data_IF_105490173355
#
_entry.id   IF_105490173355
#
_cell.length_a   1.000
_cell.length_b   1.000
_cell.length_c   1.000
_cell.angle_alpha   90.00
_cell.angle_beta   90.00
_cell.angle_gamma   90.00
#
_symmetry.space_group_name_H-M   'P 1'
#
loop_
_entity.id
_entity.type
_entity.pdbx_description
1 polymer ?
#
# COMPACT_ATOMS: atom_id res chain seq x y z
N UNK A 1 -16.72 -9.16 -24.41
CA UNK A 1 -15.22 -8.89 -25.18
C UNK A 1 -14.39 -8.81 -23.29
N UNK A 2 -13.62 -9.26 -22.95
CA UNK A 2 -12.94 -8.24 -21.67
C UNK A 2 -12.06 -7.68 -22.54
N UNK A 3 -12.34 -6.56 -21.12
CA UNK A 3 -11.47 -5.31 -21.50
C UNK A 3 -9.45 -5.87 -21.32
N UNK A 4 -8.52 -5.39 -22.23
CA UNK A 4 -7.42 -5.85 -21.71
C UNK A 4 -6.66 -4.92 -20.91
N UNK A 5 -6.32 -5.55 -19.54
CA UNK A 5 -5.78 -5.40 -18.36
C UNK A 5 -4.21 -4.16 -18.71
N UNK A 6 -4.57 -2.82 -19.12
CA UNK A 6 -3.29 -2.65 -18.78
C UNK A 6 -2.63 -1.97 -17.36
N UNK A 7 -1.40 -1.77 -17.43
CA UNK A 7 -0.49 -1.91 -16.22
C UNK A 7 0.61 -0.85 -16.28
N UNK A 8 0.86 -0.10 -14.81
CA UNK A 8 1.87 0.83 -15.92
C UNK A 8 3.10 0.70 -14.32
N UNK A 9 4.57 0.95 -15.07
CA UNK A 9 5.66 0.26 -14.56
C UNK A 9 5.77 1.38 -13.18
N UNK A 10 6.03 1.25 -11.87
CA UNK A 10 6.11 2.01 -10.96
C UNK A 10 7.46 2.18 -10.99
N UNK A 11 8.73 1.08 -10.96
CA UNK A 11 9.84 1.26 -11.25
C UNK A 11 10.38 0.76 -12.55
N UNK A 12 11.89 0.97 -13.19
CA UNK A 12 12.47 0.66 -14.33
C UNK A 12 12.47 -0.60 -14.06
N UNK A 13 12.40 -1.91 -15.42
CA UNK A 13 13.04 -2.91 -15.32
C UNK A 13 13.20 -3.16 -16.41
N UNK A 14 14.90 -4.26 -16.20
CA UNK A 14 15.64 -4.11 -17.16
C UNK A 14 15.95 -5.90 -17.37
N UNK A 15 15.37 -6.37 -18.27
CA UNK A 15 15.49 -7.96 -18.50
C UNK A 15 16.91 -8.41 -19.20
N UNK A 16 17.00 -9.36 -18.20
CA UNK A 16 18.73 -10.32 -18.98
C UNK A 16 18.72 -11.11 -20.11
N UNK A 17 16.77 -11.64 -20.35
CA UNK A 17 16.92 -12.83 -21.26
C UNK A 17 16.18 -12.03 -22.22
N UNK A 18 16.30 -12.92 -23.53
CA UNK A 18 15.67 -12.00 -24.52
C UNK A 18 13.89 -12.52 -24.36
N UNK A 19 13.07 -13.28 -23.64
CA UNK A 19 12.01 -13.70 -23.02
C UNK A 19 11.73 -12.80 -22.08
N UNK A 20 11.86 -11.58 -21.71
CA UNK A 20 12.11 -10.83 -20.61
C UNK A 20 11.98 -9.14 -20.83
N UNK A 21 10.58 -9.13 -20.70
CA UNK A 21 10.52 -7.13 -20.92
C UNK A 21 10.97 -5.83 -20.46
N UNK A 22 11.61 -5.55 -21.39
CA UNK A 22 12.50 -4.48 -20.56
C UNK A 22 11.49 -3.17 -20.70
N UNK A 23 11.08 -2.32 -19.56
CA UNK A 23 10.35 -0.85 -19.20
C UNK A 23 11.22 0.02 -18.03
N UNK A 24 10.79 1.33 -18.43
CA UNK A 24 10.99 2.34 -17.73
C UNK A 24 10.11 2.70 -16.80
N UNK A 25 10.29 2.83 -15.49
CA UNK A 25 9.28 3.95 -14.59
C UNK A 25 8.17 4.99 -15.28
N UNK A 26 6.73 4.77 -15.18
CA UNK A 26 5.83 4.98 -16.33
C UNK A 26 5.35 4.89 -17.46
N UNK A 27 6.10 3.56 -17.87
CA UNK A 27 5.71 2.93 -19.47
C UNK A 27 3.97 2.10 -19.08
N UNK A 28 3.58 2.08 -19.89
CA UNK A 28 2.02 1.55 -20.18
C UNK A 28 2.45 0.17 -20.61
N UNK A 29 1.95 -0.80 -19.93
CA UNK A 29 2.29 -2.48 -20.74
C UNK A 29 1.00 -2.75 -20.75
N UNK A 30 0.62 -3.47 -21.80
CA UNK A 30 -0.70 -4.09 -21.62
C UNK A 30 -0.69 -5.56 -21.42
N UNK A 31 -1.24 -6.04 -20.32
CA UNK A 31 -1.12 -7.72 -19.95
C UNK A 31 -1.66 -9.20 -20.53
N UNK A 32 -1.45 -9.50 -21.44
CA UNK A 32 -1.24 -10.63 -22.41
C UNK A 32 -1.62 -12.08 -21.33
N UNK A 33 -0.86 -11.83 -20.30
CA UNK A 33 -1.52 -13.36 -19.45
C UNK A 33 -0.70 -12.79 -17.97
N UNK A 34 -1.50 -13.83 -17.07
CA UNK A 34 -1.20 -13.42 -15.78
C UNK A 34 -0.76 -14.77 -15.45
N UNK A 35 0.14 -14.75 -14.44
CA UNK A 35 0.78 -16.63 -13.62
C UNK A 35 0.70 -15.75 -12.21
N UNK A 36 0.33 -17.07 -11.84
CA UNK A 36 -0.01 -17.14 -10.27
C UNK A 36 1.19 -16.95 -8.96
N UNK A 37 2.72 -17.21 -10.65
CA UNK A 37 4.32 -17.40 -9.69
C UNK A 37 4.56 -15.60 -9.63
N UNK A 38 3.65 -14.73 -9.70
CA UNK A 38 3.92 -13.52 -9.98
C UNK A 38 4.94 -12.88 -11.45
N UNK A 39 5.39 -13.20 -12.23
CA UNK A 39 5.55 -13.09 -13.16
C UNK A 39 4.18 -13.36 -14.29
N UNK A 40 4.06 -11.47 -14.90
CA UNK A 40 3.41 -11.43 -16.29
C UNK A 40 3.55 -11.27 -17.13
N UNK A 41 3.19 -12.02 -18.30
CA UNK A 41 3.82 -11.57 -20.19
C UNK A 41 2.68 -10.25 -20.12
N UNK A 42 3.76 -9.18 -20.77
CA UNK A 42 2.78 -8.14 -21.70
C UNK A 42 3.53 -7.93 -22.69
N UNK A 43 2.63 -6.69 -23.20
CA UNK A 43 3.28 -6.02 -24.73
C UNK A 43 3.68 -4.53 -24.46
N UNK A 44 4.74 -3.84 -24.76
CA UNK A 44 5.20 -2.49 -24.27
C UNK A 44 6.07 -2.38 -26.08
N UNK A 45 5.52 -1.33 -27.21
CA UNK A 45 5.77 -0.86 -27.98
C UNK A 45 6.45 -1.97 -28.61
N UNK A 46 5.09 -2.86 -29.14
CA UNK A 46 5.18 -3.57 -29.88
C UNK A 46 6.62 -5.23 -29.65
N UNK A 47 6.82 -5.30 -28.62
CA UNK A 47 8.00 -6.28 -27.69
C UNK A 47 6.63 -6.94 -26.68
N UNK A 48 6.66 -7.88 -26.72
CA UNK A 48 6.12 -8.78 -25.58
C UNK A 48 6.97 -9.94 -25.29
N UNK A 49 7.07 -10.08 -23.71
CA UNK A 49 7.98 -10.50 -22.48
C UNK A 49 7.05 -10.59 -21.53
N UNK A 50 7.82 -10.81 -20.18
CA UNK A 50 7.86 -11.48 -18.97
C UNK A 50 8.12 -10.54 -17.98
N UNK A 51 7.48 -10.01 -16.93
CA UNK A 51 8.09 -9.07 -16.36
C UNK A 51 7.45 -9.50 -14.75
N UNK A 52 8.40 -8.80 -13.75
CA UNK A 52 7.62 -9.56 -12.43
C UNK A 52 6.64 -8.33 -12.06
N UNK A 53 5.51 -9.05 -11.63
CA UNK A 53 3.86 -8.32 -11.25
C UNK A 53 4.17 -7.26 -10.68
N UNK A 54 5.22 -7.01 -9.12
CA UNK A 54 5.25 -6.01 -8.85
C UNK A 54 6.18 -4.61 -9.07
N UNK A 55 6.28 -4.73 -9.98
CA UNK A 55 7.21 -3.88 -10.86
C UNK A 55 6.33 -2.68 -11.09
N UNK A 56 5.05 -3.34 -11.23
CA UNK A 56 3.68 -2.40 -12.06
C UNK A 56 2.58 -2.65 -11.19
N UNK A 57 1.62 -1.18 -11.37
CA UNK A 57 0.16 -1.37 -10.78
C UNK A 57 -0.65 -1.13 -11.89
N UNK A 58 -1.67 -1.98 -12.06
CA UNK A 58 -2.78 -1.71 -12.55
C UNK A 58 -3.14 -0.33 -12.74
N UNK A 59 -3.72 -0.03 -13.98
CA UNK A 59 -3.67 1.16 -15.09
C UNK A 59 -5.07 1.18 -15.27
N UNK A 60 -5.96 1.70 -14.86
CA UNK A 60 -7.17 2.41 -14.51
C UNK A 60 -6.79 3.55 -15.82
N UNK A 61 -7.21 3.80 -17.38
CA UNK A 61 -7.01 4.61 -17.63
C UNK A 61 -8.39 5.79 -17.11
N UNK A 62 -6.88 7.09 -17.40
CA UNK A 62 -8.07 8.51 -17.28
C UNK A 62 -8.63 8.41 -18.50
N UNK A 63 -9.97 7.98 -17.94
CA UNK A 63 -11.14 8.67 -19.22
C UNK A 63 -10.54 9.67 -20.15
N UNK A 64 -10.86 9.73 -21.68
CA UNK A 64 -10.39 10.88 -22.57
C UNK A 64 -10.77 12.00 -22.06
N UNK A 65 -10.04 13.16 -21.30
CA UNK A 65 -10.40 14.66 -21.36
C UNK A 65 -10.99 15.33 -22.70
N UNK A 66 -12.38 15.08 -23.47
CA UNK A 66 -13.26 15.87 -24.58
C UNK A 66 -13.73 16.91 -23.76
N UNK A 67 -13.06 17.96 -23.78
CA UNK A 67 -14.14 19.34 -23.50
C UNK A 67 -15.53 19.08 -23.58
N UNK A 68 -16.51 18.24 -23.74
CA UNK A 68 -17.87 17.78 -23.58
C UNK A 68 -18.41 17.68 -22.00
N UNK A 69 -18.93 18.90 -21.92
CA UNK A 69 -20.50 18.65 -20.57
C UNK A 69 -20.74 17.51 -20.48
N UNK A 70 -20.25 16.60 -19.07
CA UNK A 70 -20.30 15.37 -18.80
C UNK A 70 -21.84 15.84 -18.01
N UNK A 71 -23.14 14.79 -18.25
CA UNK A 71 -24.04 15.03 -17.33
C UNK A 71 -23.29 15.10 -15.83
N UNK A 72 -24.33 16.02 -15.21
CA UNK A 72 -24.11 15.80 -13.35
C UNK A 72 -23.69 14.74 -12.98
N UNK A 73 -24.99 13.82 -13.39
CA UNK A 73 -25.01 12.82 -12.93
C UNK A 73 -24.02 11.59 -13.49
N UNK A 74 -23.28 11.69 -14.09
CA UNK A 74 -21.98 10.76 -14.37
C UNK A 74 -20.94 11.34 -13.95
N UNK A 75 -20.58 12.72 -13.20
CA UNK A 75 -19.29 13.12 -12.46
C UNK A 75 -20.11 12.78 -11.25
N UNK A 76 -21.26 12.78 -10.57
CA UNK A 76 -21.42 12.82 -9.45
C UNK A 76 -21.37 11.02 -8.47
N UNK A 77 -21.56 10.15 -9.89
CA UNK A 77 -21.43 8.90 -9.85
C UNK A 77 -19.69 8.43 -9.82
N UNK A 78 -18.85 8.90 -10.80
CA UNK A 78 -17.22 8.70 -10.67
C UNK A 78 -16.81 9.32 -9.47
N UNK A 79 -16.82 10.57 -8.76
CA UNK A 79 -17.04 10.74 -7.80
C UNK A 79 -16.84 9.99 -6.52
N UNK A 80 -18.13 9.17 -6.36
CA UNK A 80 -18.78 8.16 -5.28
C UNK A 80 -17.84 6.99 -5.44
N UNK A 81 -17.52 6.74 -7.02
CA UNK A 81 -16.04 5.41 -6.90
C UNK A 81 -15.18 5.96 -6.82
N UNK A 82 -14.40 7.15 -6.34
CA UNK A 82 -13.40 7.08 -6.16
C UNK A 82 -13.31 7.44 -4.51
N UNK A 83 -14.24 8.08 -4.23
CA UNK A 83 -14.14 8.10 -2.39
C UNK A 83 -14.59 7.24 -2.02
N UNK A 84 -15.16 6.04 -2.42
CA UNK A 84 -15.42 4.42 -2.17
C UNK A 84 -14.21 3.17 -2.35
N UNK A 85 -13.48 3.50 -3.70
CA UNK A 85 -11.95 2.96 -3.66
C UNK A 85 -10.87 3.47 -2.83
N UNK A 86 -11.05 4.84 -2.37
CA UNK A 86 -9.92 5.62 -1.00
C UNK A 86 -10.34 4.81 0.18
N UNK A 87 -11.75 4.81 0.37
CA UNK A 87 -12.33 4.45 1.83
C UNK A 87 -12.14 2.62 1.79
N UNK A 88 -12.20 2.04 1.09
CA UNK A 88 -11.96 0.46 0.53
C UNK A 88 -10.61 0.10 0.86
N UNK A 89 -9.29 1.03 0.47
CA UNK A 89 -8.20 1.01 -0.08
C UNK A 89 -7.75 1.68 2.14
N UNK A 90 -8.45 2.70 2.20
CA UNK A 90 -7.76 2.69 3.77
C UNK A 90 -8.58 1.17 4.86
N UNK A 91 -9.55 1.35 4.70
CA UNK A 91 -9.76 -0.28 5.76
C UNK A 91 -9.03 -1.42 5.48
N UNK A 92 -8.99 -1.46 4.51
CA UNK A 92 -7.78 -2.60 3.79
C UNK A 92 -6.51 -2.35 4.80
N UNK A 93 -5.84 -1.00 4.49
CA UNK A 93 -5.10 -1.01 5.15
C UNK A 93 -4.67 -0.67 6.79
N UNK A 94 -5.58 -0.43 7.09
CA UNK A 94 -6.00 -0.47 8.97
C UNK A 94 -6.33 -1.93 9.05
N UNK A 95 -7.26 -3.00 8.69
CA UNK A 95 -6.98 -4.10 9.10
C UNK A 95 -5.89 -4.81 8.92
N UNK A 96 -5.22 -4.32 7.79
CA UNK A 96 -3.96 -5.51 7.83
C UNK A 96 -2.86 -4.87 9.01
N UNK A 97 -2.73 -3.59 9.46
CA UNK A 97 -1.64 -2.80 10.26
C UNK A 97 -2.37 -3.63 11.90
N UNK A 98 -3.81 -3.18 11.90
CA UNK A 98 -4.14 -3.91 12.93
C UNK A 98 -4.20 -5.22 13.33
N UNK A 99 -4.68 -5.86 12.45
CA UNK A 99 -4.41 -7.20 12.31
C UNK A 99 -3.07 -7.80 12.15
N UNK A 100 -1.96 -7.06 12.31
CA UNK A 100 -0.22 -7.31 12.53
C UNK A 100 0.03 -6.81 14.41
N UNK A 101 -0.72 -6.24 14.44
CA UNK A 101 -0.44 -6.23 15.76
C UNK A 101 -1.22 -7.09 16.83
N UNK A 102 -2.65 -7.40 16.48
CA UNK A 102 -3.59 -8.16 17.46
C UNK A 102 -2.66 -9.41 17.47
N UNK A 103 -2.82 -10.09 16.50
CA UNK A 103 -2.37 -11.46 15.88
C UNK A 103 -0.64 -11.47 16.24
N UNK A 104 0.26 -11.13 16.11
CA UNK A 104 1.78 -11.04 16.40
C UNK A 104 2.33 -10.43 17.08
N UNK A 105 2.11 -8.90 17.23
CA UNK A 105 2.94 -8.20 18.35
C UNK A 105 2.39 -7.96 19.68
N UNK A 106 1.28 -8.13 19.58
CA UNK A 106 0.98 -7.83 21.46
C UNK A 106 1.21 -9.76 21.46
N UNK A 107 0.89 -10.73 21.39
CA UNK A 107 1.06 -11.91 21.47
C UNK A 107 2.62 -12.14 22.14
N UNK A 108 3.52 -11.31 20.87
CA UNK A 108 5.29 -11.13 21.22
C UNK A 108 5.65 -10.81 22.69
N UNK A 109 4.89 -9.85 22.83
CA UNK A 109 5.19 -9.51 24.36
C UNK A 109 5.10 -10.39 25.37
N UNK A 110 4.38 -11.41 25.83
CA UNK A 110 3.95 -12.36 26.11
C UNK A 110 5.04 -13.19 26.17
N UNK A 111 5.94 -13.63 25.44
CA UNK A 111 6.86 -14.91 24.73
C UNK A 111 7.82 -14.59 25.53
N UNK A 112 8.30 -13.06 25.83
CA UNK A 112 9.78 -12.68 26.20
C UNK A 112 10.90 -12.95 25.74
N UNK A 113 10.38 -13.32 24.13
CA UNK A 113 11.39 -13.62 23.45
C UNK A 113 12.34 -12.13 23.41
N UNK A 114 11.66 -10.72 23.44
CA UNK A 114 12.50 -9.93 23.70
C UNK A 114 12.05 -9.31 25.01
N UNK A 115 12.80 -8.42 25.71
CA UNK A 115 12.96 -7.91 26.92
C UNK A 115 12.12 -6.37 26.46
N UNK A 116 11.31 -5.83 27.45
CA UNK A 116 10.32 -4.57 27.45
C UNK A 116 10.80 -3.77 26.41
N UNK A 117 12.61 -3.42 26.95
CA UNK A 117 13.01 -2.21 26.44
C UNK A 117 13.46 -2.50 24.83
N UNK A 118 13.90 -3.65 24.61
CA UNK A 118 13.42 -4.26 22.91
C UNK A 118 12.68 -4.40 22.44
N UNK A 119 11.35 -4.19 22.77
CA UNK A 119 9.81 -4.77 22.47
C UNK A 119 9.60 -3.51 22.08
N UNK A 120 9.61 -2.56 23.13
CA UNK A 120 9.65 -0.77 22.92
C UNK A 120 10.18 -0.16 22.01
N UNK A 121 11.35 -0.47 21.79
CA UNK A 121 11.70 -0.23 20.26
C UNK A 121 11.51 -0.88 18.70
N UNK A 122 11.12 -1.92 18.94
CA UNK A 122 10.63 -2.89 17.67
C UNK A 122 9.22 -2.42 17.84
N UNK A 123 8.34 -1.83 18.76
CA UNK A 123 7.45 -1.26 18.34
C UNK A 123 7.13 0.67 17.85
N UNK A 124 8.39 1.33 18.21
CA UNK A 124 8.52 2.33 18.10
C UNK A 124 7.12 3.10 18.87
N UNK A 125 6.36 3.93 17.51
CA UNK A 125 5.24 4.31 18.12
C UNK A 125 4.19 4.15 17.08
N UNK A 126 4.54 2.77 16.84
CA UNK A 126 3.36 1.96 15.40
C UNK A 126 1.97 1.65 15.93
N UNK A 127 1.81 1.49 17.48
CA UNK A 127 0.30 1.78 17.93
C UNK A 127 -0.45 2.83 17.71
N UNK A 128 0.59 4.28 17.72
CA UNK A 128 0.07 5.49 17.69
C UNK A 128 -0.10 5.83 15.97
N UNK A 129 0.37 5.24 15.26
CA UNK A 129 -0.08 5.01 13.56
C UNK A 129 -1.57 4.34 13.42
N UNK A 130 -1.41 3.27 14.09
CA UNK A 130 -2.60 2.32 13.90
C UNK A 130 -3.26 2.92 14.06
N UNK A 131 -3.42 3.74 15.28
CA UNK A 131 -4.79 4.58 15.70
C UNK A 131 -4.82 5.56 14.91
N UNK A 132 -3.82 6.17 14.17
CA UNK A 132 -4.19 7.30 13.71
C UNK A 132 -4.83 7.19 12.80
N UNK A 133 -5.13 5.91 11.90
CA UNK A 133 -5.61 5.70 10.88
C UNK A 133 -6.76 4.83 10.87
N UNK A 134 -7.04 4.39 12.58
CA UNK A 134 -8.44 3.98 12.32
C UNK A 134 -9.21 5.19 13.01
N UNK A 135 -8.74 6.66 13.48
CA UNK A 135 -9.73 7.31 13.60
C UNK A 135 -9.76 8.28 12.14
N UNK A 136 -9.03 8.29 11.34
CA UNK A 136 -9.08 8.55 9.88
C UNK A 136 -10.11 8.13 9.13
N UNK A 137 -10.02 6.69 9.19
CA UNK A 137 -10.82 5.83 8.69
C UNK A 137 -12.52 6.15 9.22
N UNK A 138 -12.15 6.46 10.45
CA UNK A 138 -14.13 6.26 11.14
C UNK A 138 -14.46 8.04 10.67
N UNK A 139 -13.28 8.49 10.86
CA UNK A 139 -13.89 10.20 9.98
C UNK A 139 -14.07 10.71 8.55
N UNK A 140 -13.14 9.08 7.68
CA UNK A 140 -14.02 8.75 6.47
C UNK A 140 -15.32 8.63 5.81
N UNK A 141 -15.72 7.76 6.94
CA UNK A 141 -17.04 6.96 6.69
C UNK A 141 -18.00 7.83 7.61
N UNK A 142 -18.02 8.83 8.21
CA UNK A 142 -19.01 9.60 8.45
C UNK A 142 -19.12 10.90 7.14
N UNK A 143 -17.99 10.93 6.82
CA UNK A 143 -17.47 12.49 6.19
C UNK A 143 -17.47 11.94 4.82
N UNK A 144 -18.95 11.37 4.09
CA UNK A 144 -18.79 10.97 2.65
C UNK A 144 -18.45 12.04 1.68
N UNK A 145 -18.57 14.12 2.07
CA UNK A 145 -19.06 14.80 1.08
C UNK A 145 -17.38 15.38 1.18
N UNK A 146 -17.01 15.33 2.07
CA UNK A 146 -16.12 16.35 2.45
C UNK A 146 -14.52 16.11 3.37
N UNK A 147 -14.15 14.38 2.12
CA UNK A 147 -12.89 13.87 2.60
C UNK A 147 -11.76 14.77 2.26
N UNK A 148 -12.06 16.27 1.42
CA UNK A 148 -10.63 16.60 1.32
C UNK A 148 -10.14 17.45 2.42
N UNK A 149 -11.21 18.17 3.27
CA UNK A 149 -11.24 18.79 4.43
C UNK A 149 -10.86 18.00 5.76
N UNK A 150 -11.68 16.78 5.96
CA UNK A 150 -10.74 16.08 6.88
C UNK A 150 -9.13 15.72 6.58
N UNK A 151 -8.81 15.45 5.32
CA UNK A 151 -7.31 15.38 4.72
C UNK A 151 -6.34 16.36 5.22
N UNK A 152 -6.96 17.32 4.89
CA UNK A 152 -6.09 18.72 5.39
C UNK A 152 -5.77 19.20 7.11
N UNK A 153 -7.06 18.48 7.45
CA UNK A 153 -6.96 18.69 9.10
C UNK A 153 -6.09 17.28 9.85
N UNK A 154 -6.44 15.99 9.40
CA UNK A 154 -5.53 15.59 9.53
C UNK A 154 -4.03 14.72 9.05
N UNK A 155 -3.46 15.50 7.97
CA UNK A 155 -2.35 15.78 7.39
C UNK A 155 -0.94 15.58 8.51
N UNK A 156 -0.95 17.34 9.39
CA UNK A 156 -0.44 17.29 10.03
C UNK A 156 0.25 16.27 11.01
N UNK A 157 -1.25 16.00 11.68
CA UNK A 157 -1.01 14.66 13.14
C UNK A 157 -0.24 13.32 11.77
N UNK A 158 -0.77 13.21 10.73
CA UNK A 158 -0.37 11.99 10.66
C UNK A 158 1.06 11.67 10.09
N UNK A 159 1.18 13.11 9.56
CA UNK A 159 2.84 13.15 8.60
C UNK A 159 4.19 13.41 10.67
N UNK A 160 3.41 13.98 11.32
CA UNK A 160 4.04 13.99 12.76
C UNK A 160 4.41 12.46 13.23
N UNK A 161 3.26 11.60 13.12
CA UNK A 161 3.64 10.17 13.61
C UNK A 161 4.33 9.35 12.92
N UNK A 162 4.23 9.82 11.52
CA UNK A 162 4.75 8.49 10.44
C UNK A 162 6.62 9.07 10.48
N UNK A 163 6.60 10.67 10.96
CA UNK A 163 7.97 10.98 10.66
C UNK A 163 8.91 10.48 11.97
N UNK A 164 8.07 10.49 13.13
CA UNK A 164 9.22 9.96 14.17
C UNK A 164 8.55 8.13 14.21
N UNK A 165 7.80 7.66 13.16
CA UNK A 165 8.04 6.02 13.04
C UNK A 165 9.24 5.89 12.47
N UNK A 166 9.31 6.89 11.10
CA UNK A 166 10.23 6.61 10.27
C UNK A 166 11.78 6.62 10.78
N UNK A 167 11.94 7.53 11.91
CA UNK A 167 13.35 8.10 12.50
C UNK A 167 13.57 7.17 13.68
N UNK A 168 12.48 6.50 13.87
CA UNK A 168 12.33 5.11 15.37
C UNK A 168 12.97 3.76 14.53
N UNK A 169 12.24 3.58 13.45
CA UNK A 169 12.66 2.45 12.39
C UNK A 169 13.58 1.81 12.40
N UNK A 170 15.07 2.52 12.38
CA UNK A 170 16.27 1.58 12.29
C UNK A 170 16.06 0.84 13.15
N UNK A 171 15.81 1.32 14.36
CA UNK A 171 16.66 0.38 15.89
C UNK A 171 15.54 -0.84 15.89
N UNK A 172 14.08 -0.66 15.53
CA UNK A 172 13.51 -1.44 14.98
C UNK A 172 13.96 -3.00 14.25
N UNK A 173 14.70 -2.73 13.13
CA UNK A 173 15.53 -3.43 12.01
C UNK A 173 16.53 -4.18 12.88
N UNK A 174 17.48 -3.34 13.78
CA UNK A 174 18.52 -3.71 14.80
C UNK A 174 17.98 -4.90 15.35
N UNK A 175 16.54 -4.70 15.99
CA UNK A 175 16.67 -5.81 17.03
C UNK A 175 15.59 -6.80 16.22
N UNK A 176 15.36 -6.96 15.00
CA UNK A 176 14.83 -7.88 13.66
C UNK A 176 16.22 -8.56 13.07
N UNK A 177 16.72 -8.28 12.97
CA UNK A 177 18.12 -8.86 12.71
C UNK A 177 18.53 -9.72 14.04
N UNK A 178 18.85 -8.92 14.95
CA UNK A 178 19.66 -9.67 16.14
C UNK A 178 18.53 -10.81 16.50
N UNK A 179 16.93 -10.91 16.34
CA UNK A 179 16.89 -11.75 17.10
C UNK A 179 15.75 -12.90 15.47
N UNK A 180 16.51 -13.08 14.86
CA UNK A 180 16.01 -12.83 13.51
C UNK A 180 15.19 -14.78 13.49
N UNK A 181 16.02 -15.38 14.00
CA UNK A 181 15.60 -16.83 13.89
C UNK A 181 14.85 -17.31 15.13
N UNK A 182 14.50 -16.76 16.01
CA UNK A 182 13.67 -16.97 17.20
C UNK A 182 11.91 -15.87 16.68
N UNK A 183 12.18 -14.69 16.22
CA UNK A 183 11.18 -14.42 15.73
C UNK A 183 10.33 -15.10 14.00
N UNK A 184 11.35 -15.80 13.63
CA UNK A 184 10.71 -16.18 12.45
C UNK A 184 10.17 -17.91 12.73
N UNK A 185 10.30 -18.28 14.00
CA UNK A 185 9.71 -19.80 14.53
C UNK A 185 8.79 -18.69 15.43
N UNK A 186 8.62 -18.14 16.14
CA UNK A 186 7.32 -17.24 16.99
C UNK A 186 6.32 -16.98 15.79
N UNK A 187 6.69 -16.49 14.64
CA UNK A 187 5.58 -16.15 13.43
C UNK A 187 5.24 -16.83 13.24
N UNK A 188 5.85 -18.03 12.80
CA UNK A 188 5.68 -19.34 12.11
C UNK A 188 4.44 -20.25 13.40
N UNK A 189 5.05 -20.59 14.22
CA UNK A 189 3.45 -20.70 15.27
C UNK A 189 3.21 -20.33 15.62
N UNK A 190 2.32 -19.29 15.27
CA UNK A 190 1.73 -18.00 15.37
C UNK A 190 0.25 -18.12 14.36
N UNK A 191 1.64 -19.00 13.24
CA UNK A 191 0.32 -19.46 11.87
C UNK A 191 0.26 -18.42 10.33
N UNK A 192 1.74 -17.37 10.86
CA UNK A 192 2.60 -16.51 9.54
C UNK A 192 2.89 -17.41 8.38
N UNK A 193 2.58 -16.58 7.07
CA UNK A 193 2.81 -17.92 5.77
C UNK A 193 4.23 -17.46 6.34
N UNK A 194 5.14 -18.37 5.58
CA UNK A 194 6.82 -18.61 5.34
C UNK A 194 7.26 -18.08 4.39
N UNK A 195 8.32 -17.45 4.70
CA UNK A 195 9.27 -17.22 6.09
C UNK A 195 8.80 -16.37 6.73
N UNK A 196 8.12 -16.61 7.99
CA UNK A 196 7.13 -15.98 9.23
C UNK A 196 8.17 -14.22 9.16
N UNK A 197 9.65 -14.61 9.28
CA UNK A 197 10.26 -12.99 9.51
C UNK A 197 9.78 -12.28 7.82
N UNK A 198 9.13 -12.53 7.17
CA UNK A 198 8.77 -11.63 5.54
C UNK A 198 7.32 -11.08 6.61
N UNK A 199 6.64 -11.97 6.90
CA UNK A 199 5.27 -11.46 7.71
C UNK A 199 5.90 -9.96 7.90
N UNK A 200 6.55 -10.12 9.62
CA UNK A 200 6.85 -9.29 10.20
C UNK A 200 7.45 -8.01 9.70
N UNK A 201 8.83 -7.97 9.00
CA UNK A 201 9.52 -7.45 8.16
C UNK A 201 8.14 -6.43 7.10
N UNK A 202 7.92 -6.83 6.30
CA UNK A 202 6.45 -6.67 5.63
C UNK A 202 5.79 -5.91 5.69
N UNK A 203 5.03 -6.35 7.05
CA UNK A 203 3.82 -5.48 7.67
C UNK A 203 4.72 -4.36 8.34
N UNK A 204 5.57 -4.18 9.11
CA UNK A 204 5.79 -3.13 9.44
C UNK A 204 6.34 -1.86 8.39
N UNK A 205 6.65 -2.81 7.25
CA UNK A 205 7.15 -1.53 6.25
C UNK A 205 5.69 -0.88 6.05
N UNK A 206 4.73 -1.24 6.19
CA UNK A 206 3.49 -0.90 5.14
C UNK A 206 3.21 0.75 5.48
N UNK A 207 3.55 1.32 7.03
CA UNK A 207 3.02 2.49 7.28
C UNK A 207 4.14 3.58 6.16
N UNK A 208 5.03 3.08 6.17
CA UNK A 208 5.74 3.75 5.12
C UNK A 208 5.22 4.16 3.52
N UNK A 209 4.65 2.76 2.81
CA UNK A 209 4.26 2.82 1.59
C UNK A 209 2.54 3.73 1.65
N UNK A 210 2.02 3.83 2.38
CA UNK A 210 0.75 4.12 2.78
C UNK A 210 1.01 5.57 2.31
N UNK A 211 1.81 6.17 2.90
CA UNK A 211 2.47 7.60 2.71
C UNK A 211 2.57 8.29 1.06
N UNK A 212 3.34 7.50 0.26
CA UNK A 212 2.92 7.67 -0.79
C UNK A 212 1.89 7.23 -1.79
N UNK A 213 1.36 6.27 -1.26
CA UNK A 213 0.07 5.82 -1.80
C UNK A 213 -1.47 6.96 -1.54
N UNK A 214 -1.37 8.12 -0.70
CA UNK A 214 -2.58 8.97 -0.42
C UNK A 214 -2.02 10.62 -1.10
N UNK A 215 -0.68 10.45 -1.73
CA UNK A 215 -0.45 11.62 -2.76
C UNK A 215 -1.02 11.01 -4.17
N UNK A 216 -0.95 9.90 -4.38
CA UNK A 216 -1.37 9.65 -5.58
C UNK A 216 -3.08 10.29 -5.83
N UNK A 217 -3.89 9.13 -4.76
CA UNK A 217 -5.51 8.84 -4.37
C UNK A 217 -5.64 10.69 -3.77
N UNK A 218 -5.06 11.46 -3.20
CA UNK A 218 -5.34 12.72 -3.35
C UNK A 218 -5.53 13.63 -4.37
N UNK A 219 -4.05 13.24 -5.46
CA UNK A 219 -4.10 14.03 -6.71
C UNK A 219 -5.17 13.65 -7.35
N UNK A 220 -5.79 12.16 -7.43
CA UNK A 220 -6.68 11.59 -8.28
C UNK A 220 -7.99 12.17 -8.11
N UNK A 221 -8.25 12.83 -6.76
CA UNK A 221 -9.50 13.09 -5.93
C UNK A 221 -9.55 15.23 -6.31
N UNK A 222 -8.43 15.64 -6.44
CA UNK A 222 -8.46 17.12 -6.59
C UNK A 222 -8.98 16.85 -8.49
N UNK A 223 -7.86 16.43 -8.76
CA UNK A 223 -8.44 16.96 -10.57
C UNK A 223 -10.30 16.64 -10.76
N UNK A 224 -11.14 15.81 -9.65
CA UNK A 224 -12.50 15.60 -9.88
C UNK A 224 -13.26 16.64 -9.36
N UNK A 225 -12.74 17.32 -8.43
CA UNK A 225 -13.41 18.32 -7.92
C UNK A 225 -13.33 19.34 -8.37
N UNK A 226 -12.37 19.87 -9.43
CA UNK A 226 -12.32 21.24 -9.95
C UNK A 226 -13.18 21.30 -11.10
N UNK A 227 -13.89 20.31 -11.31
CA UNK A 227 -15.36 20.38 -12.32
C UNK A 227 -16.89 20.78 -12.21
#
# INVERSE_FOLDING_TARGET
MEQPLIVQAEYSFKGGNNDELCFKKGDLITVTQREEGGWWEGTLNDKTGWFPSNYVMEYKAPLPITDSIRPPEEIQEYRSVVLKDLLDSERAHVAEVQGLLENFLEPLQQTQILNADEYAQLMCNFVEVVKTHEELLTQMEECNDRVGKLFLNKAPLMKQVHQAYCAAHPKAIVILDKYKDDLEKYMEQQGAAKPGLLVLTTGLSKPFRRLDKYSAMLQELERHMES
#
